data_IF_048157032344
#
_entry.id   IF_048157032344
#
_cell.length_a   1.000
_cell.length_b   1.000
_cell.length_c   1.000
_cell.angle_alpha   90.00
_cell.angle_beta   90.00
_cell.angle_gamma   90.00
#
_symmetry.space_group_name_H-M   'P 1'
#
loop_
_entity.id
_entity.type
_entity.pdbx_description
1 polymer ?
#
# COMPACT_ATOMS: atom_id res chain seq x y z
N UNK A 1 -6.40 34.44 3.35
CA UNK A 1 -7.14 33.54 2.14
C UNK A 1 -6.98 32.01 2.02
N UNK A 2 -7.17 30.58 2.25
CA UNK A 2 -6.88 29.81 2.17
C UNK A 2 -6.88 29.37 0.43
N UNK A 3 -5.91 29.10 0.29
CA UNK A 3 -5.54 28.72 -1.40
C UNK A 3 -5.58 27.35 -1.10
N UNK A 4 -5.91 26.37 -1.86
CA UNK A 4 -5.74 25.31 -1.74
C UNK A 4 -4.68 24.71 -2.88
N UNK A 5 -3.18 24.25 -2.61
CA UNK A 5 -2.05 24.66 -3.24
C UNK A 5 -2.71 23.22 -4.33
N UNK A 6 -2.52 23.50 -5.20
CA UNK A 6 -2.77 22.71 -6.52
C UNK A 6 -1.55 22.06 -6.44
N UNK A 7 -2.29 20.60 -6.69
CA UNK A 7 -1.24 19.01 -6.24
C UNK A 7 -1.75 17.96 -5.61
N UNK A 8 -2.90 18.17 -4.52
CA UNK A 8 -3.51 17.10 -3.44
C UNK A 8 -4.42 16.34 -4.58
N UNK A 9 -5.15 16.55 -5.69
CA UNK A 9 -6.01 15.64 -6.56
C UNK A 9 -4.90 14.10 -7.43
N UNK A 10 -3.34 15.12 -7.52
CA UNK A 10 -2.44 14.14 -7.98
C UNK A 10 -1.66 13.52 -7.02
N UNK A 11 -2.26 13.52 -6.10
CA UNK A 11 -1.33 12.80 -4.73
C UNK A 11 -2.77 12.25 -4.22
N UNK A 12 -3.42 12.06 -4.17
CA UNK A 12 -4.61 11.08 -3.95
C UNK A 12 -5.41 9.79 -4.90
N UNK A 13 -5.00 10.49 -6.80
CA UNK A 13 -5.74 9.35 -7.18
C UNK A 13 -4.08 8.71 -7.45
N UNK A 14 -3.16 8.92 -7.10
CA UNK A 14 -1.72 8.16 -7.19
C UNK A 14 -1.56 6.81 -6.16
N UNK A 15 -2.24 7.57 -4.93
CA UNK A 15 -2.08 6.94 -3.46
C UNK A 15 -3.64 5.96 -3.76
N UNK A 16 -5.22 6.04 -4.06
CA UNK A 16 -5.71 5.50 -4.43
C UNK A 16 -5.37 4.31 -5.22
N UNK A 17 -4.71 4.43 -6.22
CA UNK A 17 -3.97 3.38 -7.53
C UNK A 17 -3.21 3.07 -6.74
N UNK A 18 -2.14 2.74 -5.74
CA UNK A 18 -1.19 2.48 -5.03
C UNK A 18 -2.55 1.37 -4.19
N UNK A 19 -3.09 1.83 -3.92
CA UNK A 19 -4.24 1.20 -2.52
C UNK A 19 -4.78 0.22 -3.30
N UNK A 20 -5.14 0.50 -4.72
CA UNK A 20 -6.46 -0.37 -5.59
C UNK A 20 -5.48 -1.51 -5.98
N UNK A 21 -4.06 -1.40 -6.07
CA UNK A 21 -3.36 -2.64 -6.43
C UNK A 21 -2.98 -3.64 -5.06
N UNK A 22 -2.49 -2.73 -4.32
CA UNK A 22 -2.20 -3.43 -2.58
C UNK A 22 -3.39 -4.78 -2.35
N UNK A 23 -4.50 -3.91 -2.39
CA UNK A 23 -5.58 -4.62 -2.44
C UNK A 23 -5.81 -5.80 -3.55
N UNK A 24 -5.84 -5.56 -4.75
CA UNK A 24 -5.62 -6.77 -5.49
C UNK A 24 -4.79 -7.22 -5.25
N UNK A 25 -3.57 -7.42 -5.08
CA UNK A 25 -2.45 -8.34 -4.79
C UNK A 25 -3.03 -8.96 -3.62
N UNK A 26 -3.62 -8.94 -2.61
CA UNK A 26 -4.07 -9.67 -1.38
C UNK A 26 -4.95 -10.10 -1.39
N UNK A 27 -5.63 -9.98 -2.41
CA UNK A 27 -7.01 -10.63 -2.72
C UNK A 27 -6.73 -11.66 -3.50
N UNK A 28 -5.43 -11.45 -4.59
CA UNK A 28 -5.12 -12.44 -5.65
C UNK A 28 -4.29 -13.53 -4.35
N UNK A 29 -3.55 -12.89 -3.71
CA UNK A 29 -2.93 -14.55 -2.95
C UNK A 29 -3.81 -15.30 -2.09
N UNK A 30 -5.10 -14.02 -1.01
CA UNK A 30 -5.92 -14.71 -0.61
C UNK A 30 -7.09 -16.18 -1.46
N UNK A 31 -7.11 -15.81 -2.85
CA UNK A 31 -7.61 -16.69 -3.61
C UNK A 31 -6.84 -18.02 -3.53
N UNK A 32 -5.18 -18.15 -3.62
CA UNK A 32 -4.82 -18.75 -3.87
C UNK A 32 -3.96 -19.70 -2.52
N UNK A 33 -4.79 -18.51 -1.38
CA UNK A 33 -4.53 -19.33 -0.07
C UNK A 33 -5.43 -20.23 0.39
N UNK A 34 -4.62 -21.54 0.99
CA UNK A 34 -5.60 -22.85 1.88
C UNK A 34 -6.25 -22.11 2.91
N UNK A 35 -7.23 -22.71 3.26
CA UNK A 35 -8.41 -22.22 4.03
C UNK A 35 -7.58 -21.87 5.62
N UNK A 36 -7.76 -20.69 6.03
CA UNK A 36 -7.27 -19.91 7.21
C UNK A 36 -7.41 -21.35 8.59
N UNK A 37 -7.91 -22.36 8.25
CA UNK A 37 -8.90 -23.31 9.25
C UNK A 37 -7.54 -24.52 9.60
N UNK A 38 -7.03 -24.57 8.41
CA UNK A 38 -5.77 -25.64 8.44
C UNK A 38 -4.50 -25.06 8.63
N UNK A 39 -3.95 -25.85 8.99
CA UNK A 39 -2.40 -25.99 9.51
C UNK A 39 -1.91 -25.36 11.24
N UNK A 40 -1.31 -25.63 11.63
CA UNK A 40 -0.36 -25.37 13.52
C UNK A 40 -0.22 -23.94 13.60
N UNK A 41 -0.62 -23.43 14.43
CA UNK A 41 -0.17 -21.80 14.82
C UNK A 41 0.92 -21.11 14.26
N UNK A 42 2.07 -21.41 14.22
CA UNK A 42 3.37 -21.01 13.49
C UNK A 42 3.30 -21.24 11.89
N UNK A 43 1.94 -21.91 11.25
CA UNK A 43 1.86 -21.69 10.20
C UNK A 43 1.14 -20.19 9.25
N UNK A 44 0.10 -20.10 10.42
CA UNK A 44 -0.70 -18.96 10.58
C UNK A 44 0.03 -17.62 10.47
N UNK A 45 0.87 -17.43 11.49
CA UNK A 45 2.04 -16.80 11.37
C UNK A 45 2.42 -16.34 10.45
N UNK A 46 2.97 -17.24 9.51
CA UNK A 46 3.88 -16.67 8.82
C UNK A 46 2.98 -16.39 7.42
N UNK A 47 1.71 -17.50 6.91
CA UNK A 47 0.73 -16.71 6.36
C UNK A 47 0.51 -15.24 6.38
N UNK A 48 0.79 -15.09 7.64
CA UNK A 48 0.27 -13.85 7.88
C UNK A 48 1.13 -12.57 7.69
N UNK A 49 2.32 -12.86 7.87
CA UNK A 49 3.83 -12.33 7.68
C UNK A 49 3.99 -12.30 6.09
N UNK A 50 3.87 -13.16 5.40
CA UNK A 50 4.35 -13.26 4.34
C UNK A 50 3.01 -12.29 3.27
N UNK A 51 1.70 -12.16 3.67
CA UNK A 51 1.00 -11.18 3.56
C UNK A 51 0.83 -10.01 3.97
N UNK A 52 1.68 -9.50 5.28
CA UNK A 52 1.99 -8.66 5.20
C UNK A 52 3.34 -7.93 4.62
N UNK A 53 4.26 -8.40 4.10
CA UNK A 53 5.05 -8.12 3.56
C UNK A 53 4.78 -7.87 1.95
N UNK A 54 4.34 -9.09 1.22
CA UNK A 54 3.75 -8.68 0.20
C UNK A 54 2.41 -7.27 0.04
N UNK A 55 1.62 -7.10 0.75
CA UNK A 55 1.39 -5.87 1.02
C UNK A 55 2.04 -4.45 1.50
N UNK A 56 2.94 -4.54 2.07
CA UNK A 56 4.02 -3.16 2.27
C UNK A 56 4.97 -3.59 0.50
N UNK A 57 5.32 -4.18 0.48
CA UNK A 57 6.22 -4.06 -0.98
C UNK A 57 5.21 -3.74 -2.33
N UNK A 58 3.82 -4.11 -2.15
CA UNK A 58 2.97 -3.80 -3.40
C UNK A 58 2.32 -2.28 -3.45
N UNK A 59 2.27 -1.80 -1.84
CA UNK A 59 2.24 -0.78 -1.56
C UNK A 59 3.20 0.15 -2.50
N UNK A 60 4.35 0.64 -1.08
CA UNK A 60 5.77 0.78 -1.52
C UNK A 60 6.53 0.54 -3.05
N UNK A 61 6.38 -0.49 -3.36
CA UNK A 61 6.79 -0.60 -5.15
C UNK A 61 5.63 0.18 -6.02
N UNK A 62 4.17 0.22 -5.80
CA UNK A 62 3.49 1.18 -6.72
C UNK A 62 3.91 2.67 -6.16
N UNK A 63 3.80 3.17 -5.24
CA UNK A 63 4.66 4.41 -4.64
C UNK A 63 5.61 4.72 -5.55
N UNK A 64 6.82 4.05 -5.53
CA UNK A 64 8.23 3.98 -5.67
C UNK A 64 7.94 3.74 -7.50
N UNK A 65 7.36 3.25 -7.93
CA UNK A 65 7.04 3.26 -9.76
C UNK A 65 6.14 4.43 -10.02
N UNK A 66 5.17 5.06 -9.78
CA UNK A 66 4.12 5.85 -9.78
C UNK A 66 5.27 7.27 -9.17
N UNK A 67 6.30 7.45 -8.84
CA UNK A 67 7.49 8.49 -8.38
C UNK A 67 6.87 8.91 -7.55
N UNK A 68 6.36 8.52 -6.40
CA UNK A 68 6.31 9.18 -5.34
C UNK A 68 7.83 9.35 -4.37
N UNK A 69 8.59 10.30 -4.78
CA UNK A 69 9.32 11.06 -3.72
C UNK A 69 8.71 11.15 -2.21
N UNK A 70 9.18 10.36 -1.47
CA UNK A 70 8.10 11.25 0.07
C UNK A 70 8.95 12.51 0.55
N UNK A 71 9.69 13.17 -0.96
CA UNK A 71 10.40 14.33 -0.33
C UNK A 71 8.79 15.14 -0.67
N UNK A 72 8.18 14.97 -1.44
CA UNK A 72 6.57 15.97 -1.51
C UNK A 72 5.94 16.28 -0.64
N UNK A 73 6.29 14.95 0.51
CA UNK A 73 5.60 15.37 1.91
C UNK A 73 6.44 16.18 2.76
N UNK A 74 7.23 16.81 2.25
CA UNK A 74 8.26 17.77 3.23
C UNK A 74 7.91 19.17 2.22
N UNK A 75 7.16 19.49 1.58
CA UNK A 75 6.86 20.36 1.35
C UNK A 75 5.89 21.40 1.94
N UNK A 76 6.46 21.82 3.21
CA UNK A 76 5.39 23.34 4.12
C UNK A 76 5.04 22.95 5.41
N UNK A 77 6.01 22.43 6.14
CA UNK A 77 5.74 22.91 7.64
C UNK A 77 6.75 24.52 8.16
N UNK A 78 7.46 25.11 7.03
CA UNK A 78 7.75 26.38 7.79
C UNK A 78 7.33 27.82 6.32
N UNK A 79 6.31 28.11 7.05
CA UNK A 79 6.07 29.75 7.29
C UNK A 79 4.38 29.99 7.61
#
# INVERSE_FOLDING_TARGET
MFQPLPGWGRFTLKLLLAVAVMSAVLLGLMHFMPAWDQGHMLQRFLRLGVLVVAGVVAYFGMLALLGFRLRDFNRKALN
#
